data_IF_526811320843
#
_entry.id   IF_526811320843
#
_cell.length_a   1.000
_cell.length_b   1.000
_cell.length_c   1.000
_cell.angle_alpha   90.00
_cell.angle_beta   90.00
_cell.angle_gamma   90.00
#
_symmetry.space_group_name_H-M   'P 1'
#
loop_
_entity.id
_entity.type
_entity.pdbx_description
1 polymer ?
#
# COMPACT_ATOMS: atom_id res chain seq x y z
N UNK A 1 -21.36 4.94 6.71
CA UNK A 1 -22.03 3.42 5.94
C UNK A 1 -20.67 2.97 6.72
N UNK A 2 -20.90 1.55 7.60
CA UNK A 2 -19.70 0.52 8.12
C UNK A 2 -19.54 -0.14 6.65
N UNK A 3 -18.04 -0.67 6.56
CA UNK A 3 -17.98 -1.47 5.66
C UNK A 3 -18.33 -3.29 5.93
N UNK A 4 -18.94 -3.02 4.70
CA UNK A 4 -20.14 -4.47 4.58
C UNK A 4 -19.14 -5.67 4.94
N UNK A 5 -19.63 -6.68 5.25
CA UNK A 5 -19.05 -7.91 5.49
C UNK A 5 -18.27 -8.68 4.65
N UNK A 6 -18.94 -8.10 3.44
CA UNK A 6 -17.99 -8.79 1.96
C UNK A 6 -17.00 -7.82 1.02
N UNK A 7 -16.87 -7.09 1.92
CA UNK A 7 -16.04 -5.70 1.77
C UNK A 7 -14.61 -6.12 1.80
N UNK A 8 -13.84 -6.41 1.16
CA UNK A 8 -11.88 -6.20 1.12
C UNK A 8 -11.34 -5.01 0.73
N UNK A 9 -10.63 -4.67 2.20
CA UNK A 9 -9.84 -3.18 2.11
C UNK A 9 -8.33 -3.86 1.44
N UNK A 10 -8.43 -2.79 1.04
CA UNK A 10 -6.80 -3.55 0.06
C UNK A 10 -5.61 -2.38 0.25
N UNK A 11 -4.77 -2.22 0.69
CA UNK A 11 -3.63 -0.97 0.80
C UNK A 11 -2.62 -1.46 -0.46
N UNK A 12 -2.65 -0.59 -1.50
CA UNK A 12 -1.85 -0.81 -2.86
C UNK A 12 -0.92 0.93 -2.58
N UNK A 13 -0.20 0.19 -3.87
CA UNK A 13 0.85 1.04 -4.99
C UNK A 13 1.91 0.29 -5.26
N UNK A 14 2.55 0.94 -5.52
CA UNK A 14 4.44 0.71 -5.98
C UNK A 14 4.78 0.28 -4.84
N UNK A 15 6.29 -0.70 -4.81
CA UNK A 15 7.15 -0.64 -3.64
C UNK A 15 7.72 0.49 -3.35
N UNK A 16 7.88 0.65 -1.94
CA UNK A 16 8.57 2.01 -1.35
C UNK A 16 7.60 3.25 -1.66
N UNK A 17 6.31 2.78 -2.02
CA UNK A 17 5.13 4.21 -1.68
C UNK A 17 4.78 4.26 0.06
N UNK A 18 5.34 3.64 1.56
CA UNK A 18 4.80 3.60 2.20
C UNK A 18 3.14 2.91 2.47
N UNK A 19 3.17 1.55 1.54
CA UNK A 19 2.32 0.80 1.80
C UNK A 19 2.67 -0.05 3.20
N UNK A 20 3.27 -0.37 3.95
CA UNK A 20 3.78 -0.45 5.03
C UNK A 20 3.50 0.38 5.89
N UNK A 21 3.54 1.42 6.04
CA UNK A 21 3.12 2.66 6.93
C UNK A 21 1.80 2.79 7.10
N UNK A 22 1.06 2.69 5.65
CA UNK A 22 -0.52 2.88 5.83
C UNK A 22 -1.28 1.53 6.62
N UNK A 23 -0.54 -0.06 6.20
CA UNK A 23 -0.87 -0.71 7.21
C UNK A 23 -0.99 -0.48 8.08
N UNK A 24 0.02 -0.22 9.23
CA UNK A 24 0.62 -0.02 10.05
C UNK A 24 -1.00 1.16 10.99
N UNK A 25 -0.95 2.22 10.21
CA UNK A 25 -2.43 3.43 10.40
C UNK A 25 -3.53 2.82 10.54
N UNK A 26 -3.72 1.87 9.63
CA UNK A 26 -5.30 0.86 9.43
C UNK A 26 -5.40 -0.30 10.76
N UNK A 27 -4.38 -0.65 10.99
CA UNK A 27 -4.49 -1.87 11.91
C UNK A 27 -4.11 -0.83 13.76
N UNK A 28 -3.87 0.57 13.99
CA UNK A 28 -4.03 1.40 14.55
C UNK A 28 -4.88 2.01 14.83
N UNK A 29 -5.97 1.66 14.00
CA UNK A 29 -7.67 2.24 13.56
C UNK A 29 -8.30 1.47 13.93
N UNK A 30 -7.60 0.22 14.38
CA UNK A 30 -8.72 -0.85 14.89
C UNK A 30 -8.99 -1.94 14.09
N UNK A 31 -8.88 -2.14 12.15
CA UNK A 31 -8.66 -3.16 11.57
C UNK A 31 -8.53 -3.94 11.81
N UNK A 32 -8.56 -5.08 11.05
CA UNK A 32 -8.25 -6.58 11.27
C UNK A 32 -7.28 -6.62 9.95
N UNK A 33 -5.77 -6.78 10.13
CA UNK A 33 -5.04 -7.22 9.29
C UNK A 33 -5.04 -8.42 8.72
N UNK A 34 -4.85 -8.97 7.31
CA UNK A 34 -4.53 -9.98 7.03
C UNK A 34 -3.11 -10.17 6.64
N UNK A 35 -2.24 -11.02 7.03
CA UNK A 35 -1.00 -10.83 6.89
C UNK A 35 -0.20 -12.60 7.90
N UNK A 36 0.73 -13.08 7.46
CA UNK A 36 1.12 -14.15 7.79
C UNK A 36 2.14 -13.94 8.21
N UNK A 37 3.21 -12.81 9.06
CA UNK A 37 4.15 -12.58 9.65
C UNK A 37 5.25 -13.21 9.47
N UNK A 38 5.53 -13.77 8.14
CA UNK A 38 7.01 -14.52 7.53
C UNK A 38 7.99 -13.76 7.50
N UNK A 39 7.62 -12.37 6.96
CA UNK A 39 8.94 -11.39 7.32
C UNK A 39 8.67 -10.50 7.78
N UNK A 40 10.16 -10.38 8.66
CA UNK A 40 10.11 -10.26 10.07
C UNK A 40 11.07 -8.68 9.46
N UNK A 41 10.72 -7.53 10.25
CA UNK A 41 10.81 -6.56 10.41
C UNK A 41 12.98 -6.32 10.19
N UNK A 42 12.94 -5.39 9.38
CA UNK A 42 14.44 -5.24 9.44
C UNK A 42 14.52 -3.87 9.30
N UNK A 43 16.01 -3.07 8.83
CA UNK A 43 16.18 -1.77 8.62
C UNK A 43 15.81 -1.01 7.81
N UNK A 44 15.07 -1.80 6.74
CA UNK A 44 14.10 -1.39 5.46
C UNK A 44 12.89 -0.84 5.85
N UNK A 45 12.47 -1.71 7.02
CA UNK A 45 10.69 -1.16 7.16
C UNK A 45 10.96 -2.63 8.94
N UNK A 46 11.27 -1.05 9.80
CA UNK A 46 11.24 -1.24 11.64
C UNK A 46 9.89 -1.66 12.13
N UNK A 47 9.15 -1.55 11.17
CA UNK A 47 7.91 -1.50 12.24
C UNK A 47 7.00 -3.02 11.30
N UNK A 48 7.52 -3.60 10.36
CA UNK A 48 7.61 -5.06 9.73
C UNK A 48 6.77 -4.88 8.41
N UNK A 49 6.16 -5.99 7.62
CA UNK A 49 6.08 -5.59 5.84
C UNK A 49 4.85 -5.50 5.70
N UNK A 50 3.51 -6.56 6.52
CA UNK A 50 2.41 -7.00 6.24
C UNK A 50 2.19 -7.56 5.23
N UNK A 51 2.78 -8.62 4.44
CA UNK A 51 3.10 -9.16 3.87
C UNK A 51 2.01 -10.50 3.94
N UNK A 52 1.34 -11.42 2.73
CA UNK A 52 0.49 -12.40 2.93
C UNK A 52 1.22 -13.16 1.67
N UNK A 53 1.69 -14.25 1.87
CA UNK A 53 2.27 -14.84 1.03
C UNK A 53 1.40 -15.27 -0.18
N UNK A 54 0.42 -15.52 0.23
CA UNK A 54 -0.56 -15.85 -0.80
C UNK A 54 -0.92 -14.86 -1.68
N UNK A 55 -0.78 -13.98 -1.86
CA UNK A 55 -1.09 -12.65 -2.48
C UNK A 55 -0.19 -12.69 -4.05
N UNK A 56 1.15 -13.43 -3.75
CA UNK A 56 1.89 -13.80 -4.68
C UNK A 56 1.80 -14.92 -6.01
N UNK A 57 0.71 -15.51 -5.27
CA UNK A 57 -0.28 -16.44 -6.36
C UNK A 57 -1.71 -15.80 -6.60
N UNK A 58 -1.71 -14.35 -6.26
CA UNK A 58 -3.04 -13.74 -6.68
C UNK A 58 -3.57 -14.24 -8.37
N UNK A 59 -2.50 -14.16 -9.42
CA UNK A 59 -2.75 -14.67 -10.76
C UNK A 59 -3.53 -15.83 -11.25
N UNK A 60 -3.42 -17.02 -9.86
CA UNK A 60 -3.62 -18.21 -10.57
C UNK A 60 -4.46 -18.84 -9.25
N UNK A 61 -4.11 -18.68 -8.31
CA UNK A 61 -5.40 -18.76 -6.73
C UNK A 61 -5.77 -17.97 -6.15
N UNK A 62 -6.92 -17.84 -6.30
CA UNK A 62 -7.76 -16.48 -5.56
C UNK A 62 -8.81 -16.80 -4.23
N UNK A 63 -8.79 -17.75 -4.17
CA UNK A 63 -9.87 -18.95 -2.99
C UNK A 63 -9.60 -17.99 -1.78
N UNK A 64 -8.19 -17.58 -1.61
CA UNK A 64 -7.84 -17.15 -0.10
C UNK A 64 -8.21 -15.59 0.04
N UNK A 65 -8.79 -15.07 -0.74
CA UNK A 65 -9.72 -13.70 -0.87
C UNK A 65 -10.93 -13.96 -0.27
N UNK A 66 -11.51 -14.99 0.05
CA UNK A 66 -12.68 -15.05 1.07
C UNK A 66 -12.28 -15.29 2.78
N UNK A 67 -11.04 -15.65 2.89
CA UNK A 67 -10.69 -15.05 4.21
C UNK A 67 -10.13 -13.57 4.48
N UNK A 68 -10.00 -12.55 3.50
CA UNK A 68 -9.94 -10.91 3.07
C UNK A 68 -11.26 -10.25 3.23
N UNK A 69 -12.58 -10.98 3.72
CA UNK A 69 -13.39 -10.07 3.30
C UNK A 69 -13.63 -9.54 5.27
N UNK A 70 -13.43 -8.39 5.17
CA UNK A 70 -14.08 -7.35 6.28
C UNK A 70 -13.02 -7.30 6.92
N UNK A 71 -11.61 -7.48 6.07
CA UNK A 71 -10.16 -7.08 6.55
C UNK A 71 -9.77 -6.40 5.61
N UNK A 72 -8.35 -6.17 6.13
CA UNK A 72 -7.05 -5.15 5.14
C UNK A 72 -5.93 -6.11 4.65
N UNK A 73 -5.74 -6.09 3.34
CA UNK A 73 -4.56 -6.79 2.69
C UNK A 73 -4.12 -5.96 1.91
N UNK A 74 -2.66 -5.88 2.19
CA UNK A 74 -1.45 -5.46 0.81
C UNK A 74 -1.41 -6.32 -0.10
N UNK A 75 -1.44 -5.54 -1.34
CA UNK A 75 -1.64 -5.90 -2.42
C UNK A 75 -1.03 -4.79 -3.43
N UNK A 76 0.59 -5.26 -4.14
CA UNK A 76 1.17 -4.33 -4.75
C UNK A 76 0.08 -4.09 -6.14
N UNK A 77 0.63 -2.79 -6.10
CA UNK A 77 -0.35 -2.18 -8.09
C UNK A 77 -0.43 -3.28 -9.22
N UNK A 78 0.34 -3.83 -9.45
CA UNK A 78 0.63 -4.64 -10.11
C UNK A 78 -0.08 -5.81 -10.50
N UNK A 79 -0.64 -6.72 -9.41
CA UNK A 79 -1.51 -7.82 -9.00
C UNK A 79 -2.64 -7.09 -9.15
N UNK A 80 -3.19 -5.64 -8.64
CA UNK A 80 -5.19 -5.75 -8.63
C UNK A 80 -5.50 -5.81 -10.01
N UNK A 81 -4.90 -5.90 -11.33
CA UNK A 81 -5.32 -6.74 -12.36
C UNK A 81 -6.30 -7.94 -12.05
N UNK A 82 -5.73 -9.00 -11.17
CA UNK A 82 -5.92 -10.04 -11.18
C UNK A 82 -7.02 -9.94 -10.19
N UNK A 83 -7.47 -8.95 -9.37
CA UNK A 83 -8.64 -9.04 -8.40
C UNK A 83 -9.71 -9.44 -8.94
N UNK A 84 -10.51 -10.60 -8.54
CA UNK A 84 -12.15 -10.91 -9.46
C UNK A 84 -13.02 -9.82 -9.00
N UNK A 85 -13.88 -9.37 -9.84
CA UNK A 85 -15.41 -8.70 -9.70
C UNK A 85 -16.16 -8.82 -8.75
N UNK A 86 -15.79 -10.45 -8.28
CA UNK A 86 -17.10 -10.82 -7.59
C UNK A 86 -16.87 -10.49 -6.08
N UNK A 87 -16.36 -10.11 -5.88
CA UNK A 87 -16.14 -8.71 -4.64
C UNK A 87 -15.88 -7.43 -4.18
N UNK A 88 -16.25 -6.82 -3.01
CA UNK A 88 -16.26 -5.32 -3.29
C UNK A 88 -15.14 -5.23 -2.63
N UNK A 89 -14.44 -3.74 -3.66
CA UNK A 89 -12.90 -3.38 -2.90
C UNK A 89 -12.91 -2.10 -2.35
N UNK A 90 -12.59 -1.78 -1.48
CA UNK A 90 -12.18 -0.43 -0.68
C UNK A 90 -10.45 -0.31 -0.78
N UNK A 91 -9.94 0.20 -1.73
CA UNK A 91 -8.60 0.29 -2.13
C UNK A 91 -7.99 1.82 -1.91
N UNK A 92 -6.98 1.58 -0.68
CA UNK A 92 -6.33 3.10 -0.29
C UNK A 92 -4.76 2.95 -1.03
N UNK A 93 -4.97 3.72 -1.99
CA UNK A 93 -3.64 3.61 -3.07
C UNK A 93 -2.68 4.47 -2.61
N UNK A 94 -1.12 4.23 -2.42
CA UNK A 94 -0.39 4.96 -1.52
C UNK A 94 0.21 5.86 -3.02
N UNK A 95 0.35 7.26 -3.03
CA UNK A 95 1.50 7.64 -4.06
C UNK A 95 2.62 8.13 -3.30
N UNK A 96 3.64 8.15 -4.03
CA UNK A 96 4.99 8.52 -3.70
C UNK A 96 5.69 9.38 -4.83
N UNK A 97 6.47 10.16 -4.43
CA UNK A 97 7.56 10.68 -6.10
C UNK A 97 8.54 9.88 -6.04
N UNK A 98 8.45 9.50 -7.93
CA UNK A 98 9.04 8.39 -8.29
C UNK A 98 10.25 8.19 -7.93
N UNK A 99 11.44 9.42 -8.03
CA UNK A 99 12.40 9.85 -7.52
C UNK A 99 12.88 9.17 -6.55
N UNK A 100 12.14 9.48 -5.47
CA UNK A 100 11.62 9.15 -3.94
C UNK A 100 11.85 7.56 -3.81
N UNK A 101 11.02 7.17 -4.76
CA UNK A 101 10.44 6.26 -4.96
C UNK A 101 12.12 4.87 -5.19
N UNK A 102 12.86 5.42 -6.24
CA UNK A 102 13.57 4.66 -6.87
C UNK A 102 15.35 4.84 -5.81
N UNK A 103 15.44 6.45 -5.78
CA UNK A 103 16.20 5.96 -4.13
C UNK A 103 16.00 5.18 -2.90
N UNK A 104 14.33 5.10 -2.52
CA UNK A 104 14.62 4.32 -1.11
C UNK A 104 14.65 2.99 -1.37
N UNK A 105 14.30 2.69 -3.04
CA UNK A 105 14.84 1.17 -3.37
C UNK A 105 16.43 0.53 -3.59
N UNK A 106 16.96 1.77 -4.43
CA UNK A 106 18.65 2.02 -4.47
C UNK A 106 19.30 1.38 -3.06
N UNK A 107 18.92 2.64 -2.00
CA UNK A 107 19.70 2.25 -0.71
C UNK A 107 18.99 0.77 -0.05
N UNK A 108 17.79 0.35 -0.41
CA UNK A 108 17.57 -1.41 -0.15
C UNK A 108 17.90 -1.79 -0.38
N UNK A 109 18.27 -2.13 -2.04
CA UNK A 109 19.46 -2.96 -2.74
C UNK A 109 21.06 -2.82 -2.12
N UNK A 110 21.20 -1.85 -1.81
CA UNK A 110 22.42 -1.70 -1.24
C UNK A 110 22.77 -2.20 0.13
N UNK A 111 22.06 -1.88 0.69
CA UNK A 111 21.62 -3.10 2.18
C UNK A 111 21.93 -4.40 2.24
N UNK A 112 21.56 -4.84 1.11
CA UNK A 112 21.51 -6.87 0.60
C UNK A 112 22.69 -7.06 0.16
N UNK A 113 23.40 -5.88 -0.04
CA UNK A 113 24.60 -6.75 -0.66
C UNK A 113 24.04 -6.58 -2.47
N UNK A 114 22.95 -6.23 -2.97
CA UNK A 114 22.73 -6.60 -4.56
C UNK A 114 23.98 -5.44 -5.07
N UNK A 115 24.46 -5.32 -6.09
CA UNK A 115 25.10 -3.79 -6.70
C UNK A 115 23.86 -3.95 -7.55
N UNK A 116 23.52 -2.49 -7.90
CA UNK A 116 22.22 -2.40 -8.84
C UNK A 116 22.88 -2.86 -10.26
N UNK A 117 21.89 -3.79 -10.95
CA UNK A 117 22.05 -4.24 -12.31
C UNK A 117 22.49 -3.13 -13.18
N UNK A 118 23.72 -2.87 -13.50
CA UNK A 118 24.03 -1.84 -14.35
C UNK A 118 23.21 -1.16 -15.33
N UNK A 119 23.46 0.31 -15.35
CA UNK A 119 22.92 1.07 -17.06
C UNK A 119 21.56 1.09 -16.50
N UNK A 120 20.96 0.29 -15.95
CA UNK A 120 18.63 1.19 -16.60
C UNK A 120 19.25 2.47 -15.68
N UNK A 121 19.25 3.53 -16.70
CA UNK A 121 18.47 4.88 -16.50
C UNK A 121 17.87 5.02 -15.14
N UNK A 122 17.69 5.93 -14.35
CA UNK A 122 16.66 6.13 -13.40
C UNK A 122 15.75 6.57 -14.36
N UNK A 123 15.66 7.25 -15.36
CA UNK A 123 14.77 7.86 -16.23
C UNK A 123 13.98 7.19 -17.05
N UNK A 124 14.54 6.18 -17.31
CA UNK A 124 13.67 4.82 -17.90
C UNK A 124 12.89 4.32 -17.30
N UNK A 125 13.32 3.48 -16.04
CA UNK A 125 12.41 2.97 -14.77
C UNK A 125 11.53 3.82 -14.37
N UNK A 126 11.82 5.10 -13.62
CA UNK A 126 10.71 6.41 -14.32
C UNK A 126 9.87 6.68 -14.71
N UNK A 127 9.81 6.63 -16.13
CA UNK A 127 9.07 6.56 -17.26
C UNK A 127 8.38 5.12 -17.05
N UNK A 128 8.83 3.75 -16.77
CA UNK A 128 8.11 2.56 -16.51
C UNK A 128 7.10 2.46 -15.65
N UNK A 129 7.25 3.12 -14.44
CA UNK A 129 6.57 3.64 -13.37
C UNK A 129 5.39 4.49 -13.83
N UNK A 130 5.64 5.41 -14.07
CA UNK A 130 4.76 6.69 -14.30
C UNK A 130 3.86 5.84 -15.14
N UNK A 131 4.13 4.93 -16.70
CA UNK A 131 3.25 4.39 -17.79
C UNK A 131 2.57 3.48 -16.87
N UNK A 132 3.06 2.57 -15.67
CA UNK A 132 2.36 1.80 -15.05
C UNK A 132 1.18 2.08 -14.08
N UNK A 133 1.31 3.02 -13.26
CA UNK A 133 0.61 3.88 -12.96
C UNK A 133 -0.79 4.77 -13.36
N UNK A 134 -0.76 5.07 -14.49
CA UNK A 134 -1.72 5.79 -15.31
C UNK A 134 -2.43 4.71 -16.35
N UNK A 135 -1.71 4.14 -16.30
CA UNK A 135 -2.48 2.52 -16.88
C UNK A 135 -3.82 1.98 -15.71
N UNK A 136 -2.39 1.52 -14.45
CA UNK A 136 -3.52 1.08 -13.46
C UNK A 136 -4.60 2.18 -12.69
N UNK A 137 -4.26 3.19 -12.99
CA UNK A 137 -5.48 3.98 -12.60
C UNK A 137 -6.86 4.30 -13.17
N UNK A 138 -6.42 4.24 -14.93
CA UNK A 138 -7.12 4.20 -15.71
C UNK A 138 -8.44 3.45 -15.50
N UNK A 139 -7.29 1.92 -15.15
CA UNK A 139 -8.10 0.78 -15.19
C UNK A 139 -8.90 0.58 -13.99
N UNK A 140 -8.34 0.86 -12.87
CA UNK A 140 -9.51 1.18 -11.68
C UNK A 140 -10.88 2.00 -11.49
N UNK A 141 -10.76 3.37 -12.38
CA UNK A 141 -11.46 3.86 -13.09
C UNK A 141 -12.63 3.36 -13.40
N UNK A 142 -12.26 1.96 -13.95
CA UNK A 142 -13.11 1.29 -15.06
C UNK A 142 -13.42 0.06 -14.17
N UNK A 143 -13.64 0.10 -12.99
CA UNK A 143 -13.97 -1.14 -12.27
C UNK A 143 -14.96 -0.71 -11.07
N UNK A 144 -16.81 -0.88 -11.64
CA UNK A 144 -17.63 -0.97 -10.62
C UNK A 144 -17.50 -0.88 -9.13
N UNK A 145 -16.82 -1.98 -8.88
CA UNK A 145 -16.41 -2.67 -7.55
C UNK A 145 -15.66 -2.76 -6.72
N UNK A 146 -14.06 -1.47 -7.39
CA UNK A 146 -13.50 -1.25 -6.82
C UNK A 146 -13.35 0.51 -6.54
N UNK A 147 -13.34 0.83 -5.13
CA UNK A 147 -14.07 1.60 -4.89
C UNK A 147 -12.09 2.49 -4.64
N UNK A 148 -11.84 3.90 -5.13
CA UNK A 148 -10.29 4.03 -4.84
C UNK A 148 -9.73 5.38 -4.09
N UNK A 149 -9.05 5.23 -3.02
CA UNK A 149 -8.78 6.66 -2.82
C UNK A 149 -7.37 7.04 -2.45
N UNK A 150 -6.77 8.13 -3.21
CA UNK A 150 -5.52 8.01 -3.31
C UNK A 150 -4.74 8.90 -2.51
N UNK A 151 -3.75 8.39 -1.47
CA UNK A 151 -3.36 8.80 -0.50
C UNK A 151 -1.36 9.21 -0.76
N UNK A 152 -0.92 10.76 -1.19
CA UNK A 152 0.42 10.87 -0.79
C UNK A 152 0.89 10.31 0.57
N UNK A 153 2.34 9.94 0.20
CA UNK A 153 2.94 9.59 1.36
C UNK A 153 3.94 10.58 2.24
N UNK A 154 3.63 11.72 0.97
CA UNK A 154 4.42 12.84 1.83
C UNK A 154 3.53 13.65 2.92
N UNK A 155 1.74 14.00 1.83
CA UNK A 155 0.83 14.34 2.89
C UNK A 155 0.75 13.20 4.07
N UNK A 156 0.54 12.78 4.46
CA UNK A 156 0.62 11.67 5.50
C UNK A 156 1.42 11.52 6.71
N UNK A 157 2.98 11.85 6.45
CA UNK A 157 4.00 12.40 7.22
C UNK A 157 3.81 13.88 7.33
N UNK A 158 3.30 14.62 6.64
CA UNK A 158 2.86 16.31 6.65
C UNK A 158 1.83 16.58 8.16
N UNK A 159 0.57 15.51 7.68
CA UNK A 159 -0.70 15.96 8.54
C UNK A 159 -1.17 14.65 8.49
N UNK A 160 -0.77 13.82 9.31
CA UNK A 160 -1.23 12.41 9.65
C UNK A 160 -2.21 12.30 10.26
N UNK A 161 -2.74 13.54 11.06
CA UNK A 161 -4.61 13.25 11.45
C UNK A 161 -5.13 13.67 10.38
N UNK A 162 -5.02 14.72 9.60
CA UNK A 162 -6.18 15.15 8.48
C UNK A 162 -6.03 13.95 7.28
N UNK A 163 -5.13 12.96 7.17
CA UNK A 163 -5.16 12.06 5.80
C UNK A 163 -5.88 10.45 6.93
N UNK A 164 -5.68 10.59 7.98
CA UNK A 164 -6.22 9.44 8.68
C UNK A 164 -8.00 9.96 8.63
N UNK A 165 -8.26 11.01 8.82
CA UNK A 165 -9.94 11.25 8.94
C UNK A 165 -10.27 10.98 7.76
N UNK A 166 -9.34 11.56 6.18
CA UNK A 166 -9.82 11.30 5.10
C UNK A 166 -10.09 9.85 4.78
N UNK A 167 -9.33 8.96 5.30
CA UNK A 167 -9.33 7.47 5.02
C UNK A 167 -10.14 6.73 6.00
N UNK A 168 -10.42 7.60 7.52
CA UNK A 168 -11.93 6.79 7.76
C UNK A 168 -12.83 7.29 7.38
N UNK A 169 -13.22 8.83 6.48
CA UNK A 169 -14.43 8.54 5.83
C UNK A 169 -14.97 7.96 4.53
N UNK A 170 -13.50 7.64 4.07
CA UNK A 170 -13.55 6.57 3.19
C UNK A 170 -14.06 5.00 3.18
N UNK A 171 -13.95 4.49 4.54
CA UNK A 171 -14.09 3.17 5.12
C UNK A 171 -15.10 3.33 5.82
N UNK A 172 -15.58 4.38 6.27
CA UNK A 172 -17.25 4.28 6.68
C UNK A 172 -17.25 4.82 8.07
N UNK A 173 -16.39 5.75 8.84
CA UNK A 173 -16.27 6.67 9.62
C UNK A 173 -16.11 5.40 11.17
N UNK A 174 -15.48 4.38 11.53
CA UNK A 174 -15.28 3.63 12.05
C UNK A 174 -14.02 3.49 13.05
N UNK A 175 -12.89 4.49 12.12
CA UNK A 175 -11.44 4.21 13.17
C UNK A 175 -11.08 5.07 14.40
N UNK A 176 -10.43 4.44 14.88
CA UNK A 176 -9.44 5.22 15.53
C UNK A 176 -8.54 6.30 15.34
N UNK A 177 -9.06 7.77 14.35
CA UNK A 177 -8.31 8.18 13.70
C UNK A 177 -6.69 8.95 14.28
N UNK A 178 -7.17 9.35 15.95
CA UNK A 178 -5.58 9.58 16.52
C UNK A 178 -5.36 8.71 16.94
N UNK A 179 -5.47 7.04 16.72
CA UNK A 179 -4.36 6.36 17.35
C UNK A 179 -3.57 6.09 15.68
N UNK A 180 -4.49 6.18 14.45
CA UNK A 180 -3.86 6.40 13.45
C UNK A 180 -2.65 7.23 13.66
N UNK A 181 -2.92 8.05 13.40
CA UNK A 181 -2.31 9.62 13.32
C UNK A 181 -0.61 9.00 13.95
N UNK A 182 -1.23 8.74 15.77
CA UNK A 182 -0.14 8.61 16.57
C UNK A 182 0.95 7.57 16.30
N UNK A 183 0.72 6.80 15.04
CA UNK A 183 1.89 5.46 15.02
C UNK A 183 2.83 5.59 13.84
N UNK A 184 2.16 7.58 13.14
CA UNK A 184 3.45 8.10 12.34
C UNK A 184 4.58 8.68 12.38
N UNK A 185 5.99 7.97 12.70
CA UNK A 185 7.16 8.30 12.77
C UNK A 185 7.75 9.52 11.77
N UNK A 186 7.82 10.63 11.94
CA UNK A 186 7.94 11.86 10.56
C UNK A 186 9.89 11.30 10.64
N UNK A 187 10.68 10.59 11.79
CA UNK A 187 12.04 10.40 11.28
C UNK A 187 12.48 9.03 11.15
N UNK A 188 11.06 8.45 10.28
CA UNK A 188 11.41 7.67 9.10
C UNK A 188 11.14 8.07 7.86
N UNK A 189 11.14 9.21 7.63
CA UNK A 189 11.43 9.63 6.54
C UNK A 189 12.72 10.11 6.15
N UNK A 190 13.69 8.93 5.40
CA UNK A 190 15.17 9.36 5.19
C UNK A 190 15.54 9.59 3.96
N UNK A 191 14.63 10.08 2.86
CA UNK A 191 14.55 9.62 1.32
C UNK A 191 13.78 11.50 1.22
N UNK A 192 14.28 12.41 1.76
CA UNK A 192 13.89 13.78 1.00
C UNK A 192 14.59 14.78 0.13
N UNK A 193 13.97 14.95 -1.15
CA UNK A 193 14.68 15.70 -1.93
C UNK A 193 13.94 16.90 -1.67
#
# INVERSE_FOLDING_TARGET
>A
MTIGPDTITVVSGLPRTGTSMMMQMLEAGGMVILTDRIRVADEDNRKGYYEYEKVKSLKSDQNWLADASGKVVKIISELLQYLPGSYTYKIVFMERDILEVLASQDQMLLRRGIESAGEVDDRQIAQIFEKHLAETRSWLEQKPSMETLYINHNDVLASPLVQAKRIDSFLGNALDVNHMASVIDPGLYRQRR
#
